data_IF_966338605704
#
_entry.id   IF_966338605704
#
_cell.length_a   1.000
_cell.length_b   1.000
_cell.length_c   1.000
_cell.angle_alpha   90.00
_cell.angle_beta   90.00
_cell.angle_gamma   90.00
#
_symmetry.space_group_name_H-M   'P 1'
#
loop_
_entity.id
_entity.type
_entity.pdbx_description
1 polymer ?
#
# COMPACT_ATOMS: atom_id res chain seq x y z
N UNK A 1 13.59 73.14 81.50
CA UNK A 1 12.77 72.79 80.38
C UNK A 1 12.94 71.89 79.82
N UNK A 2 11.86 70.64 80.35
CA UNK A 2 12.23 69.30 79.78
C UNK A 2 11.56 69.14 78.27
N UNK A 3 11.99 68.52 77.30
CA UNK A 3 11.00 67.70 76.26
C UNK A 3 11.15 66.46 75.72
N UNK A 4 10.37 65.73 76.40
CA UNK A 4 10.62 64.34 76.18
C UNK A 4 10.01 64.08 74.73
N UNK A 5 10.64 63.44 74.06
CA UNK A 5 10.69 62.19 72.57
C UNK A 5 10.24 61.22 72.87
N UNK A 6 8.61 60.43 72.15
CA UNK A 6 8.45 59.44 72.50
C UNK A 6 9.13 57.95 71.64
N UNK A 7 9.32 56.94 72.02
CA UNK A 7 10.70 56.17 71.34
C UNK A 7 9.34 55.48 70.68
N UNK A 8 9.32 55.34 69.58
CA UNK A 8 8.32 54.33 68.47
C UNK A 8 8.73 52.74 68.76
N UNK A 9 8.49 51.64 69.07
CA UNK A 9 8.41 50.46 68.92
C UNK A 9 8.43 49.80 67.80
N UNK A 10 10.14 48.98 66.95
CA UNK A 10 9.44 48.48 66.16
C UNK A 10 9.30 47.21 66.50
N UNK A 11 8.30 46.31 66.35
CA UNK A 11 8.07 44.79 66.11
C UNK A 11 8.95 44.01 65.73
N UNK A 12 9.78 43.16 65.89
CA UNK A 12 10.64 42.70 64.82
C UNK A 12 9.33 41.40 64.01
N UNK A 13 9.36 41.70 63.12
CA UNK A 13 8.41 40.40 62.32
C UNK A 13 9.02 39.25 61.99
N UNK A 14 8.75 38.11 62.88
CA UNK A 14 8.86 37.28 63.47
C UNK A 14 9.30 36.11 61.85
N UNK A 15 10.45 35.38 62.20
CA UNK A 15 11.39 34.74 60.77
C UNK A 15 10.06 33.24 60.64
N UNK A 16 8.69 33.17 61.04
CA UNK A 16 7.67 32.27 60.98
C UNK A 16 6.89 32.70 59.70
N UNK A 17 6.53 34.38 59.99
CA UNK A 17 5.99 35.02 58.62
C UNK A 17 6.77 35.05 56.99
N UNK A 18 8.59 34.67 56.72
CA UNK A 18 9.06 34.87 55.61
C UNK A 18 8.63 33.33 55.15
N UNK A 19 8.94 32.19 56.24
CA UNK A 19 8.51 30.78 55.43
C UNK A 19 7.16 30.87 54.95
N UNK A 20 6.48 31.41 55.51
CA UNK A 20 5.16 30.76 54.68
C UNK A 20 4.61 31.49 53.35
N UNK A 21 5.60 32.80 52.91
CA UNK A 21 5.72 33.32 51.63
C UNK A 21 6.80 32.40 50.66
N UNK A 22 7.38 32.08 51.51
CA UNK A 22 8.41 30.97 50.71
C UNK A 22 7.84 29.99 50.02
N UNK A 23 7.09 29.15 51.19
CA UNK A 23 6.59 27.79 50.27
C UNK A 23 4.98 27.93 49.54
N UNK A 24 4.77 29.04 49.72
CA UNK A 24 3.92 29.98 48.58
C UNK A 24 3.90 30.14 47.31
N UNK A 25 5.13 30.45 47.09
CA UNK A 25 6.12 31.12 45.65
C UNK A 25 5.84 29.46 44.90
N UNK A 26 6.65 28.56 45.67
CA UNK A 26 7.42 27.39 44.88
C UNK A 26 6.02 26.50 44.48
N UNK A 27 4.83 26.64 45.00
CA UNK A 27 3.82 25.64 44.64
C UNK A 27 2.87 25.79 43.03
N UNK A 28 3.47 27.65 42.92
CA UNK A 28 2.99 27.88 41.35
C UNK A 28 3.96 27.89 39.86
N UNK A 29 4.98 26.80 40.73
CA UNK A 29 5.70 26.12 39.13
C UNK A 29 5.56 24.88 38.38
N UNK A 30 4.72 23.91 39.39
CA UNK A 30 4.49 22.83 38.92
C UNK A 30 3.30 23.13 37.63
N UNK A 31 3.75 23.34 36.53
CA UNK A 31 3.12 23.03 35.13
C UNK A 31 3.35 21.41 35.12
N UNK A 32 1.86 20.91 34.86
CA UNK A 32 1.84 19.42 34.26
C UNK A 32 3.30 19.81 32.84
N UNK A 33 4.67 18.89 33.43
CA UNK A 33 4.90 18.14 32.06
C UNK A 33 4.44 17.48 31.38
N UNK A 34 3.51 18.16 30.34
CA UNK A 34 2.80 16.95 29.29
C UNK A 34 3.66 16.68 28.53
N UNK A 35 3.98 15.13 29.13
CA UNK A 35 4.91 13.98 28.20
C UNK A 35 4.65 14.91 27.23
N UNK A 36 5.10 15.02 25.75
CA UNK A 36 5.14 14.51 24.50
C UNK A 36 5.30 13.29 24.16
N UNK A 37 4.48 12.17 24.63
CA UNK A 37 4.09 11.10 24.44
C UNK A 37 3.26 10.32 24.18
N UNK A 38 2.59 10.27 22.73
CA UNK A 38 1.59 10.20 21.94
C UNK A 38 1.13 10.70 20.77
N UNK A 39 1.60 11.14 20.08
CA UNK A 39 1.24 11.98 18.92
C UNK A 39 1.74 11.02 17.91
N UNK A 40 0.63 10.41 17.29
CA UNK A 40 0.36 10.47 15.83
C UNK A 40 -0.70 9.08 15.44
N UNK A 41 -1.68 9.23 16.01
CA UNK A 41 -2.65 8.77 15.22
C UNK A 41 -3.36 10.16 14.65
N UNK A 42 -2.37 10.43 13.07
CA UNK A 42 -2.96 11.26 12.51
C UNK A 42 -4.29 10.54 11.69
N UNK A 43 -5.57 11.87 11.91
CA UNK A 43 -6.51 11.16 11.73
C UNK A 43 -6.76 10.41 10.22
N UNK A 44 -7.59 9.08 10.33
CA UNK A 44 -7.43 8.62 8.85
C UNK A 44 -7.62 9.47 7.88
N UNK A 45 -6.69 9.71 6.86
CA UNK A 45 -6.77 10.42 5.48
C UNK A 45 -8.01 9.97 4.91
N UNK A 46 -8.99 11.43 4.79
CA UNK A 46 -10.35 11.37 4.25
C UNK A 46 -9.59 11.70 2.73
N UNK A 47 -10.16 10.67 2.04
CA UNK A 47 -10.45 10.72 0.21
C UNK A 47 -10.91 12.26 0.06
N UNK A 48 -9.96 12.70 -1.15
CA UNK A 48 -11.17 14.21 -1.53
C UNK A 48 -10.62 13.55 -3.31
N UNK A 49 -11.67 13.99 -3.74
CA UNK A 49 -11.66 13.23 -5.15
C UNK A 49 -10.89 14.43 -5.89
N UNK A 50 -11.09 15.43 -5.24
CA UNK A 50 -9.91 16.77 -6.12
C UNK A 50 -8.43 16.55 -6.15
N UNK A 51 -8.02 15.83 -5.13
CA UNK A 51 -6.68 16.13 -4.94
C UNK A 51 -6.24 13.80 -5.35
N UNK A 52 -7.12 13.03 -6.33
CA UNK A 52 -6.67 12.49 -6.21
C UNK A 52 -5.68 12.27 -7.85
N UNK A 53 -4.22 11.90 -7.83
CA UNK A 53 -3.43 12.09 -8.56
C UNK A 53 -3.53 10.55 -9.27
N UNK A 54 -2.89 10.58 -10.85
CA UNK A 54 -2.99 9.09 -11.36
C UNK A 54 -1.56 9.09 -11.62
N UNK A 55 -1.31 7.55 -10.86
CA UNK A 55 0.20 7.32 -11.61
C UNK A 55 -0.04 6.10 -12.22
N UNK A 56 1.44 5.61 -12.71
CA UNK A 56 1.78 4.56 -13.72
C UNK A 56 0.61 3.14 -13.52
N UNK A 57 -0.07 2.97 -12.53
CA UNK A 57 -0.80 1.41 -11.30
C UNK A 57 -1.94 2.13 -11.64
N UNK A 58 -2.14 3.69 -11.60
CA UNK A 58 -3.94 3.69 -10.97
C UNK A 58 -3.86 4.90 -9.93
N UNK A 59 -4.70 5.06 -9.37
CA UNK A 59 -4.77 6.29 -8.09
C UNK A 59 -5.71 5.82 -7.17
N UNK A 60 -5.70 6.56 -5.86
CA UNK A 60 -6.37 6.74 -4.86
C UNK A 60 -7.74 6.27 -4.91
N UNK A 61 -8.50 5.05 -4.53
CA UNK A 61 -10.07 4.86 -4.54
C UNK A 61 -9.92 5.48 -4.12
N UNK A 62 -12.06 5.86 -4.26
CA UNK A 62 -12.85 6.30 -3.78
C UNK A 62 -13.76 4.93 -2.74
N UNK A 63 -13.16 4.94 -1.42
CA UNK A 63 -13.84 4.39 -0.22
C UNK A 63 -15.23 3.64 -0.62
N UNK A 64 -16.13 4.68 -1.05
CA UNK A 64 -17.85 4.19 -1.48
C UNK A 64 -17.67 3.32 -2.72
N UNK A 65 -16.91 3.11 -3.85
CA UNK A 65 -17.02 2.52 -4.69
C UNK A 65 -15.84 0.83 -4.69
N UNK A 66 -15.29 0.52 -3.32
CA UNK A 66 -14.56 -0.31 -2.62
C UNK A 66 -15.55 -1.72 -3.40
N UNK A 67 -15.30 -2.58 -3.97
CA UNK A 67 -15.83 -3.55 -4.82
C UNK A 67 -15.11 -5.10 -3.87
N UNK A 68 -13.84 -5.22 -3.61
CA UNK A 68 -13.27 -6.37 -2.87
C UNK A 68 -12.55 -5.86 -1.62
N UNK A 69 -12.13 -6.48 -0.93
CA UNK A 69 -11.53 -6.24 0.25
C UNK A 69 -10.80 -7.35 0.54
N UNK A 70 -9.31 -7.00 0.50
CA UNK A 70 -8.19 -8.02 0.16
C UNK A 70 -7.28 -8.06 1.47
N UNK A 71 -7.33 -8.86 2.18
CA UNK A 71 -6.50 -8.77 3.75
C UNK A 71 -4.87 -9.42 3.34
N UNK A 72 -4.41 -9.19 3.96
CA UNK A 72 -2.57 -9.07 4.05
C UNK A 72 -2.32 -9.04 5.53
N UNK A 73 -1.33 -10.23 5.93
CA UNK A 73 -0.73 -10.39 7.01
C UNK A 73 1.16 -10.31 6.53
N UNK A 74 1.60 -9.02 7.27
CA UNK A 74 3.10 -8.83 7.14
C UNK A 74 3.49 -10.06 8.55
N UNK A 75 4.89 -9.95 8.37
CA UNK A 75 5.52 -11.04 9.34
C UNK A 75 7.02 -10.68 9.31
N UNK A 76 7.60 -10.93 10.50
CA UNK A 76 9.35 -10.67 10.67
C UNK A 76 9.91 -12.04 10.10
N UNK A 77 9.37 -12.67 8.87
CA UNK A 77 10.00 -13.60 8.14
C UNK A 77 10.16 -12.73 7.26
N UNK A 78 9.88 -11.37 6.92
CA UNK A 78 9.79 -10.81 5.78
C UNK A 78 8.94 -11.23 4.76
N UNK A 79 7.70 -11.03 4.98
CA UNK A 79 6.65 -11.55 4.14
C UNK A 79 5.35 -10.86 3.59
N UNK A 80 5.09 -10.55 2.59
CA UNK A 80 3.25 -11.12 3.28
C UNK A 80 2.79 -11.96 2.54
N UNK A 81 1.42 -12.05 3.14
CA UNK A 81 0.43 -13.40 2.82
C UNK A 81 -1.01 -12.96 2.62
N UNK A 82 -1.39 -12.94 1.02
CA UNK A 82 -0.48 -13.87 0.22
C UNK A 82 0.51 -12.55 -0.61
N UNK A 83 1.59 -13.45 -1.42
CA UNK A 83 2.20 -12.12 -2.29
C UNK A 83 1.99 -12.12 -3.51
N UNK A 84 0.77 -12.76 -3.53
CA UNK A 84 0.31 -12.98 -4.88
C UNK A 84 -1.11 -12.29 -5.28
N UNK A 85 -1.16 -11.32 -5.68
CA UNK A 85 -3.05 -10.92 -5.65
C UNK A 85 -3.48 -10.23 -7.31
N UNK A 86 -4.53 -10.86 -7.92
CA UNK A 86 -4.64 -10.83 -9.17
C UNK A 86 -5.94 -9.86 -8.65
N UNK A 87 -6.22 -8.67 -9.26
CA UNK A 87 -7.19 -7.54 -9.42
C UNK A 87 -7.56 -7.25 -10.61
N UNK A 88 -8.68 -6.74 -11.47
CA UNK A 88 -9.30 -6.62 -12.62
C UNK A 88 -9.16 -4.87 -12.79
N UNK A 89 -8.59 -4.34 -14.16
CA UNK A 89 -8.66 -2.99 -14.59
C UNK A 89 -9.75 -2.58 -14.17
N UNK A 90 -10.49 -1.36 -13.85
CA UNK A 90 -10.92 -0.58 -13.18
C UNK A 90 -11.40 -0.74 -11.90
N UNK A 91 -11.08 -1.95 -10.83
CA UNK A 91 -11.48 -2.50 -10.06
C UNK A 91 -10.96 -1.63 -8.58
N UNK A 92 -12.03 -0.90 -8.05
CA UNK A 92 -11.32 -0.60 -6.67
C UNK A 92 -11.62 -0.94 -5.69
N UNK A 93 -10.40 -1.59 -5.10
CA UNK A 93 -9.74 -2.65 -3.68
C UNK A 93 -9.64 -2.05 -2.42
N UNK A 94 -10.03 -2.44 -1.49
CA UNK A 94 -9.41 -2.34 -0.37
C UNK A 94 -8.33 -3.04 0.33
N UNK A 95 -6.80 -2.72 0.45
CA UNK A 95 -6.09 -3.74 0.93
C UNK A 95 -6.58 -3.78 2.72
N UNK A 96 -6.73 -4.66 3.19
CA UNK A 96 -6.53 -4.28 4.86
C UNK A 96 -4.80 -4.87 5.27
N UNK A 97 -4.38 -4.88 5.47
CA UNK A 97 -2.63 -4.72 6.07
C UNK A 97 -2.61 -4.91 7.88
N UNK A 98 -2.28 -6.22 8.00
CA UNK A 98 -1.68 -6.74 9.23
C UNK A 98 -0.73 -7.25 9.73
N UNK A 99 -0.08 -6.43 10.24
CA UNK A 99 1.53 -6.64 11.50
C UNK A 99 1.37 -7.62 12.39
N UNK A 100 1.50 -8.64 11.76
CA UNK A 100 1.40 -9.99 12.77
C UNK A 100 3.09 -10.48 13.75
N UNK A 101 3.80 -9.64 13.62
CA UNK A 101 5.46 -8.83 13.49
C UNK A 101 5.86 -8.23 15.03
N UNK A 102 6.69 -8.58 15.17
CA UNK A 102 7.46 -7.62 16.14
C UNK A 102 8.21 -6.17 15.66
N UNK A 103 8.50 -6.04 14.75
CA UNK A 103 9.30 -5.18 13.74
C UNK A 103 7.94 -4.17 13.27
N UNK A 104 7.95 -2.45 12.95
CA UNK A 104 7.62 -1.77 11.88
C UNK A 104 7.63 -2.36 10.68
N UNK A 105 6.77 -2.56 10.41
CA UNK A 105 6.16 -2.82 8.60
C UNK A 105 5.87 -1.80 8.16
N UNK A 106 5.57 -1.81 6.54
CA UNK A 106 4.73 -1.05 5.97
C UNK A 106 4.22 -1.75 4.71
N UNK A 107 3.30 -1.43 3.81
CA UNK A 107 3.27 -2.03 2.40
C UNK A 107 3.40 -0.58 1.80
N UNK A 108 3.65 -0.48 0.49
CA UNK A 108 3.84 0.12 -0.36
C UNK A 108 3.41 -0.24 -1.72
N UNK A 109 2.30 0.25 -2.24
CA UNK A 109 1.78 -0.29 -4.17
C UNK A 109 2.95 0.46 -5.04
N UNK A 110 3.35 -0.10 -6.24
CA UNK A 110 4.27 1.12 -6.85
C UNK A 110 4.72 -0.04 -8.02
N UNK A 111 5.18 0.47 -9.41
CA UNK A 111 6.27 -0.38 -10.26
C UNK A 111 7.20 -0.55 -9.66
N UNK A 112 7.52 -2.24 -10.20
CA UNK A 112 8.93 -2.88 -9.67
C UNK A 112 10.25 -1.34 -9.70
N UNK A 113 10.25 -0.37 -10.64
CA UNK A 113 11.31 0.51 -10.49
C UNK A 113 11.18 1.90 -9.80
N UNK A 114 9.80 2.20 -9.59
CA UNK A 114 9.22 3.09 -8.19
C UNK A 114 9.56 2.82 -6.81
N UNK A 115 9.33 1.13 -6.70
CA UNK A 115 9.70 0.69 -5.38
C UNK A 115 11.38 0.62 -5.12
N UNK A 116 11.97 -0.05 -6.23
CA UNK A 116 13.36 0.04 -5.81
C UNK A 116 14.12 1.18 -5.48
N UNK A 117 13.93 1.93 -5.99
CA UNK A 117 14.00 3.61 -6.11
C UNK A 117 13.61 4.16 -5.02
N UNK A 118 12.67 3.78 -4.62
CA UNK A 118 12.01 4.22 -2.73
C UNK A 118 13.18 3.67 -1.93
N UNK A 119 13.31 2.15 -2.01
CA UNK A 119 13.98 1.59 -1.32
C UNK A 119 15.13 2.24 -0.94
N UNK A 120 16.19 2.43 -2.30
CA UNK A 120 17.30 3.21 -1.65
C UNK A 120 17.82 4.63 -1.30
N UNK A 121 16.45 5.17 -0.88
CA UNK A 121 15.97 6.21 -0.91
C UNK A 121 15.56 6.39 0.29
N UNK A 122 14.93 5.32 1.08
CA UNK A 122 14.95 4.81 2.67
C UNK A 122 16.33 4.61 3.15
N UNK A 123 17.15 3.84 2.48
CA UNK A 123 17.90 3.72 2.90
C UNK A 123 19.00 4.45 3.90
N UNK A 124 19.27 5.64 3.02
CA UNK A 124 19.95 6.92 2.81
C UNK A 124 19.12 8.07 3.74
N UNK A 125 17.66 7.78 3.82
CA UNK A 125 17.08 8.67 4.98
C UNK A 125 16.50 8.17 5.89
N UNK A 126 16.67 6.99 6.78
CA UNK A 126 15.94 6.19 7.28
C UNK A 126 14.76 6.87 7.92
N UNK A 127 15.16 8.14 8.77
CA UNK A 127 14.04 8.79 9.42
C UNK A 127 13.01 9.76 8.50
N UNK A 128 13.28 9.23 7.03
CA UNK A 128 12.12 10.05 6.39
C UNK A 128 10.83 9.58 6.35
N UNK A 129 9.71 9.98 7.54
CA UNK A 129 8.66 9.93 7.61
C UNK A 129 7.73 10.92 6.49
N UNK A 130 7.08 9.86 5.74
CA UNK A 130 5.89 10.38 4.64
C UNK A 130 5.08 9.85 4.55
N UNK A 131 3.70 10.39 4.34
CA UNK A 131 2.39 9.59 4.37
C UNK A 131 2.08 9.51 2.56
N UNK A 132 1.39 8.43 2.34
CA UNK A 132 0.80 8.44 0.60
C UNK A 132 -0.20 7.72 0.23
N UNK A 133 -1.28 8.10 -0.21
CA UNK A 133 -2.34 6.96 -0.59
C UNK A 133 -1.95 5.68 -0.91
N UNK A 134 -1.26 5.52 -1.79
CA UNK A 134 -0.75 3.67 -1.87
C UNK A 134 0.14 3.36 -1.02
N UNK A 135 0.36 3.96 0.50
CA UNK A 135 0.94 3.37 1.37
C UNK A 135 0.51 2.94 2.33
N UNK A 136 1.17 2.05 3.80
CA UNK A 136 0.14 2.03 4.95
C UNK A 136 1.66 1.73 6.29
N UNK A 137 1.96 2.84 6.64
CA UNK A 137 3.06 1.96 7.96
C UNK A 137 2.05 1.27 9.02
N UNK A 138 2.63 0.12 9.77
CA UNK A 138 1.56 -0.62 10.53
C UNK A 138 2.36 -0.94 11.43
N UNK A 139 2.36 -0.27 12.20
CA UNK A 139 3.18 -0.62 13.80
C UNK A 139 2.46 -2.72 14.42
N UNK A 140 3.84 -2.80 15.19
CA UNK A 140 3.42 -4.96 15.64
C UNK A 140 1.90 -4.56 15.99
N UNK A 141 1.32 -5.42 15.60
CA UNK A 141 -0.27 -6.23 16.64
C UNK A 141 -1.14 -5.14 15.94
N UNK A 142 -1.19 -3.57 15.03
CA UNK A 142 -1.87 -3.24 14.50
C UNK A 142 -2.45 -3.71 13.02
N UNK A 143 -3.31 -3.18 12.18
CA UNK A 143 -4.21 -3.14 10.39
C UNK A 143 -3.73 -1.40 10.38
N UNK A 144 -3.58 -1.63 9.32
CA UNK A 144 -3.60 -0.19 8.09
C UNK A 144 -4.33 -0.80 7.02
N UNK A 145 -5.05 0.16 6.34
CA UNK A 145 -5.67 0.28 5.16
C UNK A 145 -5.42 1.03 4.20
N UNK A 146 -5.47 0.40 2.96
CA UNK A 146 -4.79 1.18 1.36
C UNK A 146 -6.21 1.19 1.17
N UNK A 147 -6.43 2.05 0.03
CA UNK A 147 -7.89 2.16 -1.07
C UNK A 147 -7.59 2.44 -2.09
N UNK A 148 -7.87 1.69 -3.26
CA UNK A 148 -6.73 1.99 -4.65
C UNK A 148 -7.61 1.23 -5.49
N UNK A 149 -7.50 2.14 -6.60
CA UNK A 149 -8.32 2.16 -8.29
C UNK A 149 -7.17 1.20 -9.23
N UNK A 150 -7.39 0.35 -9.60
CA UNK A 150 -6.25 0.44 -10.65
C UNK A 150 -7.03 0.87 -12.18
N UNK A 151 -6.42 1.70 -12.96
CA UNK A 151 -6.52 1.81 -14.16
C UNK A 151 -6.20 1.63 -15.45
N UNK A 152 -4.88 0.97 -14.85
CA UNK A 152 -4.37 -0.15 -16.02
C UNK A 152 -4.00 -1.78 -15.87
N UNK A 153 -4.04 -2.17 -16.89
CA UNK A 153 -3.17 -3.50 -16.65
C UNK A 153 -2.05 -3.45 -16.71
N UNK A 154 -1.31 -4.56 -15.99
CA UNK A 154 -0.05 -5.01 -15.96
C UNK A 154 0.33 -5.70 -14.72
N UNK A 155 1.74 -5.77 -14.80
CA UNK A 155 2.25 -6.17 -13.37
C UNK A 155 3.00 -5.30 -12.31
N UNK A 156 2.46 -5.05 -11.39
CA UNK A 156 2.53 -4.10 -10.65
C UNK A 156 3.56 -4.95 -9.07
N UNK A 157 3.68 -4.04 -8.01
CA UNK A 157 3.96 -4.93 -6.70
C UNK A 157 3.93 -4.43 -5.79
N UNK A 158 3.78 -4.46 -4.41
CA UNK A 158 3.86 -3.96 -3.46
C UNK A 158 5.08 -4.86 -2.77
N UNK A 159 5.58 -3.63 -2.01
CA UNK A 159 6.42 -4.07 -1.11
C UNK A 159 6.74 -3.11 0.60
N UNK A 160 7.41 -3.72 1.62
CA UNK A 160 7.78 -3.02 2.58
C UNK A 160 9.68 -2.08 2.64
N UNK A 161 8.87 -1.04 2.45
CA UNK A 161 10.77 -0.47 2.04
C UNK A 161 11.33 0.34 3.68
N UNK A 162 11.32 -0.41 4.86
CA UNK A 162 11.92 -0.04 6.02
C UNK A 162 13.72 -0.80 5.48
N UNK A 163 13.91 -0.11 6.50
CA UNK A 163 15.59 -0.54 5.73
C UNK A 163 15.77 -1.90 6.03
N UNK A 164 15.90 -2.35 5.01
CA UNK A 164 16.94 -4.29 4.58
C UNK A 164 15.73 -5.11 4.51
N UNK A 165 14.14 -4.34 4.63
CA UNK A 165 13.04 -5.31 4.72
C UNK A 165 13.03 -5.72 3.27
N UNK A 166 13.35 -4.89 2.31
CA UNK A 166 13.15 -5.08 0.75
C UNK A 166 14.40 -5.90 -0.07
N UNK A 167 15.53 -5.85 0.73
CA UNK A 167 16.45 -6.53 0.37
C UNK A 167 16.28 -7.68 0.72
N UNK A 168 15.59 -8.23 1.69
CA UNK A 168 15.35 -9.24 2.54
C UNK A 168 14.39 -9.86 1.99
N UNK A 169 13.68 -9.71 0.86
CA UNK A 169 12.64 -10.32 -0.54
C UNK A 169 11.14 -9.87 0.41
N UNK A 170 10.83 -8.84 1.54
CA UNK A 170 9.80 -7.91 1.44
C UNK A 170 8.58 -7.79 0.66
N UNK A 171 8.41 -7.99 -0.50
CA UNK A 171 7.70 -8.14 -1.34
C UNK A 171 6.60 -8.90 -1.91
N UNK A 172 5.52 -8.61 -2.55
CA UNK A 172 4.72 -9.21 -3.35
C UNK A 172 4.45 -8.60 -4.89
N UNK A 173 3.10 -9.21 -5.46
CA UNK A 173 2.83 -9.09 -6.57
C UNK A 173 1.34 -8.26 -6.91
N UNK A 174 1.19 -7.53 -7.64
CA UNK A 174 -0.03 -7.52 -7.79
C UNK A 174 -0.62 -7.50 -9.36
N UNK A 175 -1.25 -8.55 -10.21
CA UNK A 175 -1.51 -8.97 -11.38
C UNK A 175 -2.90 -7.96 -11.97
N UNK A 176 -2.38 -6.89 -12.69
CA UNK A 176 -3.90 -5.91 -13.03
C UNK A 176 -4.05 -6.69 -14.44
N UNK A 177 -5.48 -7.51 -14.45
CA UNK A 177 -5.85 -7.94 -15.69
C UNK A 177 -6.55 -6.91 -16.51
N UNK A 178 -6.59 -7.54 -17.36
CA UNK A 178 -7.30 -6.06 -18.50
C UNK A 178 -8.91 -6.66 -18.82
N UNK A 179 -9.76 -5.72 -19.16
CA UNK A 179 -11.32 -5.61 -19.15
C UNK A 179 -11.64 -7.39 -19.50
N UNK A 180 -12.43 -8.04 -18.70
CA UNK A 180 -13.54 -9.20 -19.10
C UNK A 180 -13.87 -8.56 -20.94
N UNK A 181 -14.07 -7.83 -20.44
CA UNK A 181 -15.09 -7.35 -21.97
C UNK A 181 -14.27 -7.43 -23.13
N UNK A 182 -13.18 -6.32 -22.93
CA UNK A 182 -11.88 -6.79 -24.58
C UNK A 182 -11.20 -8.31 -24.53
N UNK A 183 -11.84 -9.01 -23.84
CA UNK A 183 -11.19 -10.72 -24.10
C UNK A 183 -11.50 -10.97 -25.66
N UNK A 184 -10.87 -11.75 -26.20
CA UNK A 184 -10.29 -11.88 -27.38
C UNK A 184 -11.19 -12.96 -27.57
N UNK A 185 -12.10 -13.96 -28.69
CA UNK A 185 -11.70 -15.42 -28.45
C UNK A 185 -10.23 -15.74 -29.48
N UNK A 186 -10.37 -17.37 -28.86
CA UNK A 186 -9.21 -17.84 -29.58
C UNK A 186 -8.94 -19.32 -29.10
N UNK A 187 -8.64 -19.94 -29.78
CA UNK A 187 -8.30 -21.46 -30.02
C UNK A 187 -6.91 -21.68 -29.44
N UNK A 188 -6.59 -22.82 -28.22
CA UNK A 188 -5.56 -22.87 -28.13
C UNK A 188 -4.71 -23.95 -28.92
N UNK A 189 -3.40 -23.93 -29.24
CA UNK A 189 -2.63 -24.42 -30.50
C UNK A 189 -1.75 -25.21 -29.62
N UNK A 190 -1.28 -24.82 -28.83
CA UNK A 190 -0.14 -24.96 -28.02
C UNK A 190 0.40 -24.85 -26.92
N UNK A 191 1.07 -25.58 -26.02
CA UNK A 191 1.01 -25.15 -24.34
C UNK A 191 2.44 -25.18 -23.72
N UNK A 192 2.92 -24.87 -23.61
CA UNK A 192 4.19 -24.38 -23.04
C UNK A 192 4.80 -24.00 -21.31
N UNK A 193 4.33 -25.06 -20.49
CA UNK A 193 4.49 -24.89 -19.10
C UNK A 193 5.63 -24.33 -18.58
N UNK A 194 6.85 -24.88 -19.34
CA UNK A 194 8.22 -25.04 -18.71
C UNK A 194 8.97 -23.66 -19.30
N UNK A 195 8.11 -22.80 -20.23
CA UNK A 195 8.61 -21.48 -20.82
C UNK A 195 7.38 -20.69 -20.51
N UNK A 196 6.66 -20.86 -20.02
CA UNK A 196 5.37 -19.69 -20.02
C UNK A 196 4.98 -19.36 -20.83
N UNK A 197 4.48 -20.23 -21.58
CA UNK A 197 4.04 -19.82 -23.40
C UNK A 197 2.91 -20.39 -23.69
N UNK A 198 1.83 -19.73 -24.66
CA UNK A 198 0.78 -19.77 -25.16
C UNK A 198 1.11 -19.59 -26.47
N UNK A 199 0.54 -20.97 -27.51
CA UNK A 199 -0.07 -20.14 -28.95
C UNK A 199 -1.21 -20.74 -29.01
N UNK A 200 -2.25 -19.48 -29.46
CA UNK A 200 -3.21 -19.12 -29.75
C UNK A 200 -3.17 -18.45 -31.59
N UNK A 201 -4.62 -19.42 -31.50
CA UNK A 201 -5.10 -18.83 -33.07
C UNK A 201 -6.16 -18.27 -32.44
N UNK A 202 -6.01 -16.58 -32.65
CA UNK A 202 -7.10 -15.73 -32.10
C UNK A 202 -7.79 -14.68 -33.27
N UNK A 203 -8.84 -14.01 -33.05
CA UNK A 203 -9.50 -13.09 -33.83
C UNK A 203 -8.38 -12.02 -33.78
N UNK A 204 -9.21 -10.75 -34.11
CA UNK A 204 -8.77 -9.34 -33.83
C UNK A 204 -8.64 -8.95 -32.34
N UNK A 205 -7.22 -8.89 -31.98
CA UNK A 205 -6.97 -7.82 -30.41
C UNK A 205 -7.34 -6.46 -30.36
N UNK A 206 -8.51 -5.93 -30.44
CA UNK A 206 -8.44 -4.40 -30.63
C UNK A 206 -7.33 -3.16 -29.67
N UNK A 207 -7.26 -4.08 -28.61
CA UNK A 207 -5.97 -3.18 -27.78
C UNK A 207 -4.90 -3.20 -28.28
N UNK A 208 -4.91 -3.71 -29.13
CA UNK A 208 -3.09 -4.02 -29.66
C UNK A 208 -3.16 -3.80 -30.97
N UNK A 209 -4.07 -3.43 -31.78
CA UNK A 209 -4.33 -3.11 -33.34
C UNK A 209 -4.20 -4.30 -33.79
N UNK A 210 -4.23 -5.58 -33.64
CA UNK A 210 -4.05 -6.77 -34.15
C UNK A 210 -4.88 -7.36 -34.93
N UNK A 211 -4.83 -7.86 -36.17
CA UNK A 211 -5.54 -8.35 -37.23
C UNK A 211 -5.53 -9.40 -36.27
N UNK A 212 -6.44 -10.85 -36.48
CA UNK A 212 -6.48 -12.56 -36.02
C UNK A 212 -5.59 -12.92 -37.14
N UNK A 213 -4.85 -13.79 -35.96
CA UNK A 213 -4.05 -14.84 -36.63
C UNK A 213 -3.03 -15.67 -35.66
N UNK A 214 -2.25 -16.34 -36.27
CA UNK A 214 -1.85 -17.74 -35.31
C UNK A 214 -0.52 -16.98 -34.50
N UNK A 215 0.07 -16.53 -33.02
CA UNK A 215 0.91 -16.56 -32.95
C UNK A 215 1.15 -17.08 -30.91
N UNK A 216 2.62 -16.52 -30.66
CA UNK A 216 3.14 -17.11 -29.39
C UNK A 216 3.05 -15.82 -28.50
N UNK A 217 2.32 -16.45 -27.58
CA UNK A 217 2.48 -15.58 -26.28
C UNK A 217 2.76 -15.49 -25.03
N UNK A 218 3.75 -15.07 -24.07
CA UNK A 218 4.09 -15.08 -22.97
C UNK A 218 2.96 -15.15 -22.34
N UNK A 219 2.71 -15.96 -20.99
CA UNK A 219 1.29 -15.44 -20.16
C UNK A 219 2.57 -14.78 -18.97
N UNK A 220 1.71 -14.03 -18.58
CA UNK A 220 1.29 -12.85 -17.37
C UNK A 220 1.45 -13.83 -15.59
N UNK A 221 1.29 -14.76 -15.67
CA UNK A 221 0.83 -15.93 -14.65
C UNK A 221 1.02 -17.16 -14.92
N UNK A 222 1.90 -18.21 -14.63
CA UNK A 222 1.92 -20.19 -15.07
C UNK A 222 0.76 -20.37 -14.54
N UNK A 223 0.06 -19.79 -13.79
CA UNK A 223 -1.16 -20.48 -12.92
C UNK A 223 -2.61 -20.17 -14.19
N UNK A 224 -2.13 -19.62 -15.14
CA UNK A 224 -2.98 -19.31 -16.43
C UNK A 224 -2.94 -20.68 -17.27
N UNK A 225 -2.10 -21.44 -17.22
CA UNK A 225 -1.80 -22.74 -17.79
C UNK A 225 -2.35 -24.07 -17.39
N UNK A 226 -2.59 -23.53 -16.10
CA UNK A 226 -3.14 -25.24 -15.29
C UNK A 226 -4.19 -25.99 -16.11
N UNK A 227 -5.68 -25.23 -16.29
CA UNK A 227 -6.19 -26.06 -16.92
C UNK A 227 -6.71 -26.01 -17.93
N UNK A 228 -5.56 -25.26 -18.90
CA UNK A 228 -5.60 -25.56 -20.51
C UNK A 228 -5.62 -27.00 -21.16
N UNK A 229 -6.18 -27.25 -22.31
CA UNK A 229 -5.88 -28.37 -23.27
C UNK A 229 -5.62 -27.35 -24.44
N UNK A 230 -4.90 -28.20 -25.16
CA UNK A 230 -4.42 -28.29 -26.77
C UNK A 230 -6.07 -28.19 -27.58
N UNK A 231 -6.94 -27.21 -28.02
CA UNK A 231 -7.86 -27.45 -29.06
C UNK A 231 -9.29 -26.46 -28.06
N UNK A 232 -8.83 -26.06 -26.37
CA UNK A 232 -9.30 -24.98 -26.29
C UNK A 232 -10.22 -24.03 -26.65
N UNK A 233 -11.70 -23.60 -27.29
CA UNK A 233 -11.62 -22.71 -27.72
C UNK A 233 -11.65 -21.44 -26.15
N UNK A 234 -10.78 -20.83 -26.00
CA UNK A 234 -10.87 -19.59 -25.05
C UNK A 234 -11.30 -17.91 -24.73
N UNK A 235 -11.39 -17.65 -24.15
CA UNK A 235 -11.66 -16.03 -24.41
C UNK A 235 -10.00 -15.44 -23.84
N UNK A 236 -9.66 -14.45 -24.09
CA UNK A 236 -8.48 -13.92 -23.51
C UNK A 236 -8.20 -12.94 -23.84
N UNK A 237 -7.51 -11.84 -22.72
CA UNK A 237 -7.06 -10.99 -22.51
C UNK A 237 -5.60 -10.51 -22.88
N UNK A 238 -4.82 -10.05 -23.83
CA UNK A 238 -3.32 -9.81 -23.89
C UNK A 238 -3.16 -8.25 -23.89
N UNK A 239 -1.86 -8.13 -23.48
CA UNK A 239 -1.45 -6.51 -23.34
C UNK A 239 -0.06 -6.49 -23.22
N UNK A 240 0.52 -5.29 -23.45
CA UNK A 240 2.03 -5.29 -23.50
C UNK A 240 2.68 -5.17 -21.90
N UNK A 241 3.03 -5.81 -21.72
CA UNK A 241 3.54 -6.31 -20.47
C UNK A 241 5.20 -6.12 -20.77
N UNK A 242 6.21 -5.21 -19.98
CA UNK A 242 7.29 -5.18 -19.86
C UNK A 242 8.29 -5.25 -21.47
N UNK A 243 7.41 -4.36 -22.75
CA UNK A 243 7.53 -4.50 -24.06
C UNK A 243 7.25 -5.57 -24.47
N UNK A 244 6.66 -7.06 -23.99
CA UNK A 244 6.68 -7.92 -24.84
C UNK A 244 4.83 -8.23 -24.37
N UNK A 245 4.31 -8.64 -25.49
CA UNK A 245 2.51 -9.30 -25.72
C UNK A 245 2.57 -10.69 -24.65
N UNK A 246 1.72 -10.44 -23.75
CA UNK A 246 1.59 -11.53 -22.45
C UNK A 246 -0.08 -11.31 -22.67
N UNK A 247 -0.48 -13.00 -22.14
CA UNK A 247 -2.05 -13.03 -21.99
C UNK A 247 -2.15 -12.61 -20.65
N UNK A 248 -2.93 -11.52 -20.04
CA UNK A 248 -2.81 -11.15 -18.11
C UNK A 248 -4.41 -12.22 -18.49
N UNK A 249 -5.09 -12.71 -19.06
CA UNK A 249 -6.52 -13.28 -18.32
C UNK A 249 -7.01 -13.86 -19.00
N UNK A 250 -7.55 -15.48 -18.93
CA UNK A 250 -7.93 -16.61 -19.70
C UNK A 250 -8.81 -16.82 -19.60
N UNK A 251 -9.73 -17.42 -19.88
CA UNK A 251 -11.28 -18.49 -19.57
C UNK A 251 -11.42 -19.32 -20.88
N UNK A 252 -11.82 -20.42 -20.15
CA UNK A 252 -12.91 -21.49 -21.29
C UNK A 252 -14.02 -20.32 -22.02
N UNK A 253 -14.32 -19.97 -23.15
CA UNK A 253 -15.36 -19.75 -23.70
C UNK A 253 -16.42 -20.42 -22.95
N UNK A 254 -17.66 -19.89 -22.77
CA UNK A 254 -18.70 -20.65 -22.59
C UNK A 254 -19.31 -21.32 -23.79
N UNK A 255 -18.96 -22.66 -23.55
CA UNK A 255 -19.58 -23.75 -25.00
C UNK A 255 -21.31 -23.06 -25.39
N UNK A 256 -21.20 -22.31 -26.42
CA UNK A 256 -23.31 -22.35 -26.88
C UNK A 256 -23.27 -23.81 -26.47
N UNK A 257 -24.26 -23.54 -25.78
CA UNK A 257 -25.78 -24.91 -25.53
C UNK A 257 -25.71 -25.32 -27.28
N UNK A 258 -25.51 -26.28 -27.27
CA UNK A 258 -26.51 -26.89 -28.72
C UNK A 258 -27.05 -27.33 -28.59
#
# INVERSE_FOLDING_TARGET
>A
MNTRFPMTLKTPMTLTTLLALAAAALALHAAPASAHGDEDHAAPRRYDAAKVEETPFGHEGNPANVRRVIPLGMSDAMRFTPADITVQRGETVKFVVRNDGKLLHEMVLGTPADLKAHAALMQKFPEMEHASPNMAHVKPGASGEIVWQFTKAGDFQFACLQPGHFEAGMLGRVLVAGDASAMTQGEVRRIDKTQGKLTLRHGPIANLEMPGMTMVFKVSDPRLLENLREGDTVRFSAERVNGAIAVTAIEPAASAAR
#
